data_IF_559121698426
#
_entry.id   IF_559121698426
#
_cell.length_a   1.000
_cell.length_b   1.000
_cell.length_c   1.000
_cell.angle_alpha   90.00
_cell.angle_beta   90.00
_cell.angle_gamma   90.00
#
_symmetry.space_group_name_H-M   'P 1'
#
loop_
_entity.id
_entity.type
_entity.pdbx_description
1 polymer ?
#
# COMPACT_ATOMS: atom_id res chain seq x y z
N UNK A 1 -0.84 5.33 -18.53
CA UNK A 1 -0.28 4.73 -17.59
C UNK A 1 -0.37 5.83 -16.23
N UNK A 2 -0.95 5.47 -15.40
CA UNK A 2 -1.22 6.39 -13.99
C UNK A 2 0.00 5.89 -13.02
N UNK A 3 0.07 6.95 -11.89
CA UNK A 3 1.02 6.80 -11.15
C UNK A 3 -0.07 6.68 -9.55
N UNK A 4 0.58 5.60 -9.15
CA UNK A 4 -0.18 5.63 -7.76
C UNK A 4 0.89 4.88 -6.47
N UNK A 5 0.65 5.51 -5.34
CA UNK A 5 1.19 5.26 -4.33
C UNK A 5 0.94 3.87 -3.21
N UNK A 6 1.40 3.34 -2.73
CA UNK A 6 0.89 2.23 -1.91
C UNK A 6 1.64 1.99 -0.64
N UNK A 7 0.99 0.98 0.10
CA UNK A 7 2.12 1.58 1.59
C UNK A 7 2.46 -0.32 1.96
N UNK A 8 3.44 -0.46 1.90
CA UNK A 8 4.57 -1.88 1.86
C UNK A 8 5.03 -2.08 2.92
N UNK A 9 5.16 -3.40 3.38
CA UNK A 9 6.56 -3.51 4.52
C UNK A 9 7.06 -5.31 4.25
N UNK A 10 8.03 -5.61 4.22
CA UNK A 10 8.78 -6.58 4.30
C UNK A 10 8.75 -7.62 5.31
N UNK A 11 8.12 -8.70 5.09
CA UNK A 11 8.37 -10.09 6.01
C UNK A 11 9.93 -10.41 6.39
N UNK A 12 10.23 -10.81 7.68
CA UNK A 12 11.48 -11.66 7.83
C UNK A 12 11.48 -12.53 6.92
N UNK A 13 11.21 -13.16 6.00
CA UNK A 13 11.39 -13.85 4.92
C UNK A 13 11.42 -13.70 3.55
N UNK A 14 11.51 -12.04 3.49
CA UNK A 14 11.83 -11.21 2.57
C UNK A 14 10.52 -11.02 1.28
N UNK A 15 9.48 -11.52 1.66
CA UNK A 15 8.06 -11.15 1.26
C UNK A 15 7.65 -9.76 1.25
N UNK A 16 6.81 -9.23 0.00
CA UNK A 16 6.21 -7.99 0.07
C UNK A 16 5.16 -8.09 0.67
N UNK A 17 4.43 -7.51 1.58
CA UNK A 17 2.90 -7.37 1.96
C UNK A 17 2.63 -5.87 1.47
N UNK A 18 1.19 -5.58 1.31
CA UNK A 18 0.49 -4.58 0.96
C UNK A 18 -0.73 -4.63 1.86
N UNK A 19 -0.42 -2.90 2.25
CA UNK A 19 -1.76 -2.84 3.55
C UNK A 19 -2.95 -2.58 2.30
N UNK A 20 -3.94 -3.34 2.54
CA UNK A 20 -5.25 -2.89 2.36
C UNK A 20 -6.21 -2.65 3.59
N UNK A 21 -7.40 -2.44 2.87
CA UNK A 21 -8.71 -2.26 4.25
C UNK A 21 -9.67 -3.24 4.13
N UNK A 22 -9.82 -3.71 5.30
CA UNK A 22 -10.85 -4.74 5.55
C UNK A 22 -11.47 -4.45 6.30
N UNK A 23 -12.96 -3.79 6.65
CA UNK A 23 -13.85 -3.51 7.04
C UNK A 23 -13.34 -2.55 7.76
N UNK A 24 -13.12 -1.44 7.07
CA UNK A 24 -12.89 0.06 7.83
C UNK A 24 -11.45 -0.09 8.38
N UNK A 25 -11.08 -1.20 8.58
CA UNK A 25 -9.78 -1.34 9.41
C UNK A 25 -8.50 -1.62 8.57
N UNK A 26 -7.12 -1.32 8.87
CA UNK A 26 -6.12 -1.81 7.79
C UNK A 26 -5.42 -2.82 8.11
N UNK A 27 -5.18 -3.61 7.57
CA UNK A 27 -4.65 -5.05 7.21
C UNK A 27 -3.28 -5.27 5.98
N UNK A 28 -2.66 -6.43 6.78
CA UNK A 28 -1.85 -6.43 5.59
C UNK A 28 -2.28 -7.93 4.57
N UNK A 29 -1.90 -7.49 3.75
CA UNK A 29 -2.36 -8.82 2.16
C UNK A 29 -0.79 -9.04 1.30
N UNK A 30 -1.33 -10.66 1.21
CA UNK A 30 -0.15 -10.38 -0.32
C UNK A 30 -0.65 -10.08 -1.31
N UNK A 31 -1.96 -9.88 -1.61
CA UNK A 31 -2.43 -9.58 -3.04
C UNK A 31 -2.06 -8.19 -3.10
N UNK A 32 -1.82 -8.10 -4.62
CA UNK A 32 -1.47 -6.78 -4.79
C UNK A 32 -2.76 -5.99 -5.38
N UNK A 33 -4.05 -6.87 -5.77
CA UNK A 33 -5.06 -6.44 -6.07
C UNK A 33 -5.94 -5.71 -5.14
N UNK A 34 -5.46 -6.23 -3.99
CA UNK A 34 -6.75 -6.16 -2.79
C UNK A 34 -5.76 -4.75 -1.70
N UNK A 35 -4.42 -4.09 -2.77
CA UNK A 35 -3.79 -2.78 -1.60
C UNK A 35 -4.47 -1.63 -1.81
N UNK A 36 -4.35 -1.04 -0.63
CA UNK A 36 -5.24 0.51 -0.92
C UNK A 36 -3.75 1.38 -1.98
N UNK A 37 -4.40 2.47 -2.90
CA UNK A 37 -3.64 3.05 -3.50
C UNK A 37 -4.17 4.32 -3.67
N UNK A 38 -3.15 5.41 -3.55
CA UNK A 38 -3.00 6.78 -3.04
C UNK A 38 -2.70 7.29 -3.98
N UNK A 39 -3.60 8.75 -4.60
CA UNK A 39 -3.04 9.16 -5.61
C UNK A 39 -1.86 10.36 -5.98
N UNK A 40 -1.12 10.36 -4.47
CA UNK A 40 -0.15 10.81 -3.42
C UNK A 40 0.72 10.32 -2.96
N UNK A 41 1.61 10.21 -2.75
CA UNK A 41 2.82 9.90 -1.82
C UNK A 41 2.18 10.58 -0.33
N UNK A 42 1.85 11.63 -0.18
CA UNK A 42 1.59 12.55 1.15
C UNK A 42 0.54 11.83 1.73
N UNK A 43 -0.62 11.50 0.74
CA UNK A 43 -1.93 10.80 1.38
C UNK A 43 -1.77 9.33 2.14
N UNK A 44 -1.04 8.76 1.55
CA UNK A 44 -0.34 7.27 1.94
C UNK A 44 0.42 7.41 3.32
N UNK A 45 1.56 8.35 3.45
CA UNK A 45 2.01 8.84 4.57
C UNK A 45 1.49 9.07 5.28
N UNK A 46 0.19 10.04 5.07
CA UNK A 46 -0.46 10.52 6.41
C UNK A 46 -1.40 9.72 7.09
N UNK A 47 -2.33 8.65 5.79
CA UNK A 47 -3.02 7.87 6.57
C UNK A 47 -2.46 6.51 7.57
N UNK A 48 -0.69 6.52 7.09
CA UNK A 48 0.44 4.89 7.80
C UNK A 48 0.22 5.81 9.08
N UNK A 49 0.99 7.08 9.00
CA UNK A 49 0.99 7.32 10.56
C UNK A 49 -0.17 7.66 11.42
N UNK A 50 -1.06 7.92 10.85
CA UNK A 50 -2.79 8.00 11.53
C UNK A 50 -3.16 6.78 11.74
N UNK A 51 -2.61 5.53 11.44
CA UNK A 51 -3.13 4.55 11.67
C UNK A 51 -1.90 3.23 12.31
N UNK A 52 -0.94 3.65 11.62
CA UNK A 52 0.05 2.51 11.67
C UNK A 52 0.77 3.30 12.91
N UNK A 53 0.65 4.14 13.93
CA UNK A 53 1.75 4.67 14.94
C UNK A 53 2.49 4.19 15.55
N UNK A 54 2.87 3.25 16.14
CA UNK A 54 3.26 2.07 16.76
C UNK A 54 3.97 1.09 15.60
N UNK A 55 3.99 1.13 14.92
CA UNK A 55 4.28 -0.05 13.99
C UNK A 55 5.62 0.94 12.75
N UNK A 56 6.58 0.21 13.37
CA UNK A 56 7.98 0.97 12.01
C UNK A 56 8.00 -0.16 11.21
N UNK A 57 8.72 -0.35 10.09
CA UNK A 57 8.68 -0.84 8.95
C UNK A 57 8.14 -0.72 7.73
N UNK A 58 7.17 -0.12 7.74
CA UNK A 58 6.32 -0.31 6.79
C UNK A 58 7.52 0.86 5.50
N UNK A 59 7.09 1.05 4.06
CA UNK A 59 7.37 2.11 2.84
C UNK A 59 6.35 2.36 2.68
N UNK A 60 6.22 3.62 2.18
CA UNK A 60 5.63 3.69 0.59
C UNK A 60 6.34 4.04 -0.82
N UNK A 61 5.42 3.35 -1.60
CA UNK A 61 6.09 3.19 -2.71
C UNK A 61 5.48 3.62 -4.20
N UNK A 62 5.93 3.47 -5.30
CA UNK A 62 5.66 4.12 -6.21
C UNK A 62 4.99 3.04 -6.96
N UNK A 63 3.74 2.89 -7.62
CA UNK A 63 2.99 1.59 -8.81
C UNK A 63 3.13 2.52 -9.79
N UNK A 64 3.18 2.21 -11.06
CA UNK A 64 3.15 2.31 -12.31
C UNK A 64 1.93 1.12 -13.08
N UNK A 65 0.68 1.93 -12.73
CA UNK A 65 -1.04 1.03 -13.44
C UNK A 65 -0.63 1.70 -15.06
N UNK A 66 -0.85 0.46 -15.67
CA UNK A 66 -1.04 0.53 -17.41
C UNK A 66 -2.72 0.07 -17.32
N UNK A 67 -3.35 1.29 -17.28
CA UNK A 67 -4.74 1.33 -17.45
C UNK A 67 -5.05 0.91 -19.14
N UNK A 68 -4.14 0.74 -19.77
CA UNK A 68 -4.55 0.12 -21.22
C UNK A 68 -5.06 -1.08 -21.13
N UNK A 69 -4.33 -2.18 -20.39
CA UNK A 69 -4.72 -3.47 -20.20
C UNK A 69 -5.72 -4.08 -19.48
N UNK A 70 -6.56 -3.02 -18.88
CA UNK A 70 -7.94 -3.69 -18.23
C UNK A 70 -8.59 -3.53 -19.77
N UNK A 71 -8.88 -4.81 -20.40
CA UNK A 71 -9.42 -5.00 -21.43
C UNK A 71 -10.98 -6.27 -21.15
#
# INVERSE_FOLDING_TARGET
MEIFYTVTMQTKAGKKLYLSMWDGHPKWTFDFDEACYWDTEEMAEKFSKEWLKSFTGWVVEEIKVDINKVN
#
